data_IF_638168252292
#
_entry.id   IF_638168252292
#
_cell.length_a   1.000
_cell.length_b   1.000
_cell.length_c   1.000
_cell.angle_alpha   90.00
_cell.angle_beta   90.00
_cell.angle_gamma   90.00
#
_symmetry.space_group_name_H-M   'P 1'
#
loop_
_entity.id
_entity.type
_entity.pdbx_description
1 polymer ?
#
# COMPACT_ATOMS: atom_id res chain seq x y z
N UNK A 1 5.39 17.07 -7.82
CA UNK A 1 6.70 16.58 -6.53
C UNK A 1 6.49 14.84 -6.77
N UNK A 2 7.71 14.23 -7.25
CA UNK A 2 7.79 12.56 -7.02
C UNK A 2 7.90 11.72 -5.60
N UNK A 3 6.75 11.97 -5.04
CA UNK A 3 6.75 11.66 -3.43
C UNK A 3 7.38 9.85 -3.31
N UNK A 4 7.60 9.39 -4.62
CA UNK A 4 7.83 8.16 -4.65
C UNK A 4 9.30 7.98 -3.68
N UNK A 5 10.41 8.86 -3.91
CA UNK A 5 11.38 8.55 -3.41
C UNK A 5 11.06 9.04 -1.52
N UNK A 6 10.41 9.28 -1.32
CA UNK A 6 9.56 10.17 0.38
C UNK A 6 9.44 8.31 0.74
N UNK A 7 8.36 8.52 0.00
CA UNK A 7 7.42 7.00 0.83
C UNK A 7 8.96 5.34 0.77
N UNK A 8 10.06 5.38 -0.32
CA UNK A 8 10.60 4.38 -0.35
C UNK A 8 12.06 4.75 1.25
N UNK A 9 12.21 6.12 1.55
CA UNK A 9 13.23 6.26 1.98
C UNK A 9 12.13 6.23 3.88
N UNK A 10 10.40 5.99 4.00
CA UNK A 10 9.78 6.17 4.95
C UNK A 10 10.00 4.32 5.15
N UNK A 11 9.44 3.51 4.05
CA UNK A 11 9.98 2.66 4.40
C UNK A 11 11.11 1.85 5.05
N UNK A 12 12.20 2.23 4.12
CA UNK A 12 13.95 1.56 4.32
C UNK A 12 13.89 2.17 5.90
N UNK A 13 13.70 3.38 6.56
CA UNK A 13 13.89 3.41 7.86
C UNK A 13 12.86 2.55 9.13
N UNK A 14 11.64 2.79 8.64
CA UNK A 14 10.97 1.25 9.39
C UNK A 14 11.35 0.00 9.91
N UNK A 15 13.29 -0.36 8.64
CA UNK A 15 14.00 -1.44 9.61
C UNK A 15 13.13 -2.85 9.66
N UNK A 16 12.04 -2.58 8.61
CA UNK A 16 11.14 -4.16 8.64
C UNK A 16 11.61 -5.10 8.02
N UNK A 17 11.84 -6.31 9.13
CA UNK A 17 12.11 -7.77 8.21
C UNK A 17 11.02 -8.41 7.83
N UNK A 18 10.60 -8.30 6.30
CA UNK A 18 9.18 -8.49 5.65
C UNK A 18 9.57 -9.27 4.34
N UNK A 19 8.65 -10.45 4.41
CA UNK A 19 8.78 -10.81 3.14
C UNK A 19 7.87 -10.99 2.17
N UNK A 20 7.17 -10.87 2.11
CA UNK A 20 5.72 -10.63 1.31
C UNK A 20 5.37 -9.22 0.94
N UNK A 21 5.43 -8.11 2.10
CA UNK A 21 5.54 -6.66 1.57
C UNK A 21 7.03 -6.32 1.37
N UNK A 22 7.50 -5.39 0.33
CA UNK A 22 8.58 -5.59 0.03
C UNK A 22 8.56 -3.87 -0.77
N UNK A 23 9.72 -2.77 -0.71
CA UNK A 23 10.15 -2.28 -2.01
C UNK A 23 10.30 -3.01 -3.11
N UNK A 24 9.27 -2.35 -4.04
CA UNK A 24 9.33 -2.78 -5.71
C UNK A 24 11.07 -3.41 -5.88
N UNK A 25 11.77 -2.21 -6.04
CA UNK A 25 13.11 -2.50 -6.39
C UNK A 25 13.58 -3.81 -5.96
N UNK A 26 12.91 -4.20 -4.90
CA UNK A 26 14.20 -5.72 -4.07
C UNK A 26 13.13 -6.61 -3.77
N UNK A 27 11.88 -6.17 -4.74
CA UNK A 27 10.82 -7.61 -5.19
C UNK A 27 11.37 -8.66 -6.31
N UNK A 28 11.19 -10.00 -5.54
CA UNK A 28 11.89 -11.11 -6.63
C UNK A 28 11.28 -11.04 -8.05
N UNK A 29 11.77 -11.14 -9.10
CA UNK A 29 11.60 -11.57 -10.12
C UNK A 29 10.20 -12.40 -10.62
N UNK A 30 9.87 -13.39 -9.80
CA UNK A 30 8.92 -13.89 -9.92
C UNK A 30 7.12 -13.67 -9.64
N UNK A 31 7.31 -12.57 -8.42
CA UNK A 31 6.48 -11.45 -8.07
C UNK A 31 6.26 -10.89 -8.69
N UNK A 32 7.53 -10.08 -9.73
CA UNK A 32 7.12 -8.90 -10.42
C UNK A 32 6.24 -9.05 -11.36
N UNK A 33 6.88 -10.48 -12.24
CA UNK A 33 5.84 -10.46 -13.77
C UNK A 33 4.73 -11.38 -13.22
N UNK A 34 4.52 -12.43 -12.28
CA UNK A 34 3.08 -12.61 -11.85
C UNK A 34 2.30 -11.30 -11.48
N UNK A 35 2.72 -10.21 -11.47
CA UNK A 35 2.00 -8.97 -11.09
C UNK A 35 1.90 -8.17 -12.50
N UNK A 36 3.10 -7.93 -13.43
CA UNK A 36 2.85 -7.44 -14.59
C UNK A 36 2.18 -8.21 -15.69
N UNK A 37 1.87 -9.87 -15.62
CA UNK A 37 1.50 -10.45 -16.14
C UNK A 37 -0.29 -9.56 -16.12
N UNK A 38 -0.54 -9.25 -14.83
CA UNK A 38 -2.05 -9.08 -14.89
C UNK A 38 -1.86 -7.15 -14.73
N UNK A 39 -1.44 -6.01 -14.40
CA UNK A 39 -1.14 -4.87 -14.20
C UNK A 39 -0.40 -4.15 -15.12
N UNK A 40 -0.77 -3.50 -15.92
CA UNK A 40 0.53 -2.78 -16.80
C UNK A 40 0.40 -1.29 -16.20
N UNK A 41 2.08 -0.57 -16.26
CA UNK A 41 2.21 0.65 -15.71
C UNK A 41 1.75 1.75 -16.67
N UNK A 42 1.53 2.96 -16.47
CA UNK A 42 1.35 3.81 -17.66
C UNK A 42 2.39 4.56 -17.82
N UNK A 43 2.82 4.95 -18.73
CA UNK A 43 4.41 5.77 -18.92
C UNK A 43 5.18 6.27 -17.69
N UNK A 44 4.55 6.83 -17.43
CA UNK A 44 5.00 8.08 -16.21
C UNK A 44 4.74 7.18 -14.72
N UNK A 45 4.32 6.14 -14.61
CA UNK A 45 4.14 4.98 -13.75
C UNK A 45 4.98 4.54 -12.84
N UNK A 46 5.21 4.35 -11.31
CA UNK A 46 6.50 3.66 -10.81
C UNK A 46 6.08 3.12 -9.65
N UNK A 47 5.95 1.66 -9.43
CA UNK A 47 5.58 1.14 -8.52
C UNK A 47 6.70 1.33 -7.26
N UNK A 48 6.36 1.19 -6.33
CA UNK A 48 7.10 1.69 -5.06
C UNK A 48 6.77 0.61 -4.30
N UNK A 49 6.14 0.07 -3.91
CA UNK A 49 5.72 -1.11 -2.83
C UNK A 49 4.38 -1.92 -3.27
N UNK A 50 5.28 -3.12 -2.88
CA UNK A 50 4.47 -4.37 -3.17
C UNK A 50 3.75 -5.30 -1.71
N UNK A 51 2.79 -5.75 -1.74
CA UNK A 51 2.53 -6.82 -0.77
C UNK A 51 2.10 -7.84 -1.62
N UNK A 52 2.81 -9.06 -1.38
CA UNK A 52 2.57 -10.47 -2.36
C UNK A 52 2.01 -11.39 -1.25
N UNK A 53 0.49 -11.45 -1.21
CA UNK A 53 0.55 -12.89 -0.72
C UNK A 53 0.41 -13.94 -0.89
N UNK A 54 0.34 -14.17 -2.51
CA UNK A 54 0.24 -15.13 -3.21
C UNK A 54 -0.46 -14.88 -4.55
N UNK A 55 -0.33 -16.00 -5.19
CA UNK A 55 -0.85 -15.43 -7.03
C UNK A 55 -2.35 -15.28 -7.25
N UNK A 56 -3.12 -15.13 -6.38
CA UNK A 56 -4.83 -14.98 -6.15
C UNK A 56 -4.99 -13.73 -5.38
N UNK A 57 -3.94 -12.93 -4.32
CA UNK A 57 -4.13 -11.89 -3.24
C UNK A 57 -2.51 -10.54 -3.25
N UNK A 58 -2.79 -9.74 -4.36
CA UNK A 58 -1.55 -9.36 -3.72
C UNK A 58 -1.88 -7.48 -4.28
N UNK A 59 -1.10 -6.50 -3.48
CA UNK A 59 -1.58 -5.02 -3.74
C UNK A 59 -0.34 -4.50 -3.92
N UNK A 60 -0.69 -3.55 -5.05
CA UNK A 60 1.07 -2.35 -5.38
C UNK A 60 0.32 -1.53 -5.21
N UNK A 61 1.41 -0.55 -4.65
CA UNK A 61 1.19 1.29 -4.21
C UNK A 61 2.34 1.81 -5.54
N UNK A 62 1.75 2.63 -6.09
CA UNK A 62 2.80 3.22 -7.10
C UNK A 62 2.60 4.99 -6.91
N UNK A 63 2.92 5.73 -7.58
CA UNK A 63 3.40 6.65 -7.02
C UNK A 63 2.27 7.38 -7.49
N UNK A 64 0.88 7.26 -8.05
CA UNK A 64 -0.05 7.23 -9.14
C UNK A 64 -1.17 6.71 -8.19
N UNK A 65 -1.51 5.54 -7.51
CA UNK A 65 -2.20 4.84 -7.04
C UNK A 65 -1.66 3.57 -6.43
N UNK A 66 -3.17 3.14 -6.10
CA UNK A 66 -3.23 1.66 -5.27
C UNK A 66 -4.02 0.42 -5.98
N UNK A 67 -3.42 -0.14 -6.82
CA UNK A 67 -3.44 -1.79 -7.13
C UNK A 67 -3.62 -2.63 -6.42
N UNK A 68 -5.10 -3.32 -6.52
CA UNK A 68 -5.21 -4.57 -5.30
C UNK A 68 -5.83 -5.41 -6.82
N UNK A 69 -5.37 -6.86 -6.41
CA UNK A 69 -5.82 -8.09 -7.14
C UNK A 69 -6.26 -8.70 -6.37
N UNK A 70 -7.60 -9.35 -6.35
CA UNK A 70 -8.23 -10.25 -5.36
C UNK A 70 -8.89 -11.04 -6.47
N UNK A 71 -8.38 -12.36 -6.62
CA UNK A 71 -8.88 -13.50 -7.19
C UNK A 71 -9.79 -13.13 -8.63
N UNK A 72 -8.60 -12.47 -9.02
CA UNK A 72 -8.63 -12.49 -11.01
C UNK A 72 -9.25 -10.87 -11.09
N UNK A 73 -9.98 -10.10 -10.11
CA UNK A 73 -10.25 -8.59 -10.62
C UNK A 73 -9.33 -8.17 -10.02
N UNK A 74 -8.72 -7.12 -11.00
CA UNK A 74 -8.16 -6.05 -10.21
C UNK A 74 -8.40 -4.61 -9.89
N UNK A 75 -8.35 -3.71 -8.59
CA UNK A 75 -9.34 -2.70 -8.46
C UNK A 75 -8.46 -1.90 -8.24
N UNK A 76 -8.27 -0.10 -9.21
CA UNK A 76 -7.51 0.57 -8.90
C UNK A 76 -8.24 1.93 -8.50
N UNK A 77 -7.28 2.23 -7.18
CA UNK A 77 -7.57 3.44 -6.75
C UNK A 77 -6.68 4.55 -6.45
N UNK A 78 -6.96 6.13 -7.57
CA UNK A 78 -5.78 6.81 -7.43
C UNK A 78 -5.92 7.60 -6.08
N UNK A 79 -3.98 7.88 -5.51
CA UNK A 79 -4.07 8.07 -4.26
C UNK A 79 -4.91 9.47 -3.91
N UNK A 80 -4.91 10.04 -4.57
CA UNK A 80 -5.48 12.00 -4.73
C UNK A 80 -7.15 11.14 -4.02
N UNK A 81 -7.73 10.41 -4.16
CA UNK A 81 -9.00 9.96 -4.05
C UNK A 81 -9.15 9.15 -2.65
N UNK A 82 -7.83 9.14 -1.70
CA UNK A 82 -7.89 8.07 -0.60
C UNK A 82 -7.78 9.21 0.36
N UNK A 83 -8.96 9.35 1.22
CA UNK A 83 -9.64 10.52 2.08
C UNK A 83 -8.63 10.48 3.45
N UNK A 84 -9.29 8.74 3.69
CA UNK A 84 -9.39 8.86 5.22
C UNK A 84 -8.32 7.10 5.55
N UNK A 85 -7.66 7.10 6.26
CA UNK A 85 -6.76 5.64 6.77
C UNK A 85 -6.76 5.67 8.48
N UNK A 86 -7.46 4.45 8.36
CA UNK A 86 -7.70 3.95 10.23
C UNK A 86 -6.96 2.90 10.81
N UNK A 87 -6.98 2.16 11.29
CA UNK A 87 -6.65 0.92 12.28
C UNK A 87 -7.91 0.43 13.12
N UNK A 88 -8.81 -0.04 12.54
CA UNK A 88 -10.39 0.08 13.21
C UNK A 88 -9.85 -1.26 13.92
N UNK A 89 -9.62 -1.61 15.40
CA UNK A 89 -10.06 -2.97 15.74
C UNK A 89 -11.69 -3.18 16.14
N UNK A 90 -12.02 -4.80 15.26
CA UNK A 90 -12.62 -5.22 15.99
C UNK A 90 -11.99 -5.95 17.23
N UNK A 91 -12.40 -6.19 18.63
CA UNK A 91 -12.34 -6.75 19.59
C UNK A 91 -12.04 -6.52 20.82
N UNK A 92 -12.21 -6.46 21.92
CA UNK A 92 -12.94 -6.22 23.01
C UNK A 92 -11.71 -5.69 23.84
N UNK A 93 -11.49 -4.88 24.15
CA UNK A 93 -11.51 -4.06 25.70
C UNK A 93 -9.85 -3.76 26.29
N UNK A 94 -8.92 -4.82 25.48
CA UNK A 94 -7.62 -4.76 26.35
C UNK A 94 -6.51 -3.77 25.50
N UNK A 95 -5.80 -3.14 25.45
CA UNK A 95 -4.59 -2.26 25.17
C UNK A 95 -3.56 -3.15 25.22
N UNK A 96 -3.22 -4.21 24.19
CA UNK A 96 -1.89 -5.13 24.47
C UNK A 96 -1.59 -5.13 22.95
N UNK A 97 0.18 -4.31 22.77
CA UNK A 97 0.84 -4.02 21.23
C UNK A 97 -0.22 -5.11 19.82
N UNK A 98 -1.29 -4.01 19.87
CA UNK A 98 -2.33 -4.84 18.75
C UNK A 98 -1.38 -5.00 17.28
N UNK A 99 -1.24 -6.14 17.23
CA UNK A 99 -0.38 -6.31 15.76
C UNK A 99 -2.20 -6.26 14.76
N UNK A 100 -2.11 -5.58 13.73
CA UNK A 100 -3.00 -5.43 12.52
C UNK A 100 -2.68 -6.14 11.47
N UNK A 101 -3.47 -6.69 11.35
CA UNK A 101 -3.45 -7.68 9.54
C UNK A 101 -4.01 -6.62 8.40
N UNK A 102 -4.48 -5.65 8.85
CA UNK A 102 -5.62 -4.97 7.78
C UNK A 102 -5.48 -3.41 8.13
N UNK A 103 -5.54 -2.36 7.31
CA UNK A 103 -5.72 -1.42 7.14
C UNK A 103 -6.71 -0.67 6.53
N UNK A 104 -7.75 0.06 7.12
CA UNK A 104 -8.98 0.39 6.53
C UNK A 104 -8.50 1.93 5.86
N UNK A 105 -9.15 1.82 4.20
CA UNK A 105 -9.13 3.04 3.63
C UNK A 105 -10.66 3.65 3.13
N UNK A 106 -10.61 4.67 2.90
CA UNK A 106 -11.70 5.49 2.89
C UNK A 106 -11.80 6.19 1.24
N UNK A 107 -12.55 5.84 0.60
CA UNK A 107 -11.83 6.37 -1.18
C UNK A 107 -13.28 6.53 -1.37
N UNK A 108 -13.65 7.92 -1.52
CA UNK A 108 -15.51 8.36 -1.36
C UNK A 108 -16.22 7.55 -0.72
N UNK A 109 -17.44 6.77 -1.24
CA UNK A 109 -18.01 6.15 -0.50
C UNK A 109 -17.68 5.14 -0.16
N UNK A 110 -16.73 4.37 -0.59
CA UNK A 110 -16.22 3.28 -0.24
C UNK A 110 -14.69 2.96 1.07
N UNK A 111 -15.05 1.75 1.69
CA UNK A 111 -14.75 1.61 2.32
C UNK A 111 -13.74 0.03 2.20
N UNK A 112 -12.34 -0.11 2.36
CA UNK A 112 -11.44 -1.13 1.62
C UNK A 112 -10.44 -1.52 2.69
N UNK A 113 -10.79 -2.89 2.80
CA UNK A 113 -9.53 -3.14 3.91
C UNK A 113 -8.80 -4.62 3.18
N UNK A 114 -6.91 -3.07 3.56
CA UNK A 114 -5.83 -3.49 2.54
C UNK A 114 -5.47 -4.23 3.60
N UNK A 115 -4.95 -5.75 2.98
CA UNK A 115 -4.34 -6.76 4.23
C UNK A 115 -2.77 -6.42 4.19
N UNK A 116 -2.27 -6.97 4.92
CA UNK A 116 -0.61 -6.11 5.47
C UNK A 116 0.29 -7.50 6.07
N UNK A 117 1.01 -7.55 6.16
CA UNK A 117 2.06 -8.95 6.39
C UNK A 117 2.13 -8.14 7.94
N UNK A 118 2.58 -9.29 8.97
CA UNK A 118 2.28 -8.96 10.26
C UNK A 118 4.01 -8.12 10.28
N UNK A 119 3.58 -6.98 11.27
CA UNK A 119 4.71 -6.09 11.43
C UNK A 119 5.01 -5.18 10.74
N UNK A 120 4.14 -5.21 9.64
CA UNK A 120 3.92 -4.09 8.37
C UNK A 120 3.33 -2.91 8.86
N UNK A 121 2.74 -3.22 9.93
CA UNK A 121 1.61 -2.14 9.94
C UNK A 121 2.03 -0.66 10.21
N UNK A 122 2.98 -0.51 11.15
CA UNK A 122 3.08 1.48 11.74
C UNK A 122 3.89 1.87 10.50
N UNK A 123 4.49 0.99 9.62
CA UNK A 123 5.08 2.03 8.44
C UNK A 123 4.04 2.37 7.14
N UNK A 124 3.71 1.40 6.84
CA UNK A 124 2.13 1.26 6.00
C UNK A 124 1.43 2.47 6.14
N UNK A 125 0.54 2.59 7.77
CA UNK A 125 -0.17 3.62 7.96
C UNK A 125 0.54 4.65 7.88
N UNK A 126 1.94 4.56 8.24
CA UNK A 126 2.43 5.73 8.31
C UNK A 126 3.14 6.58 6.99
N UNK A 127 2.83 5.57 5.81
CA UNK A 127 2.95 6.27 4.29
C UNK A 127 1.62 6.50 4.06
N UNK A 128 0.55 5.28 4.01
CA UNK A 128 -0.48 6.09 3.70
C UNK A 128 -0.94 7.56 4.33
N UNK A 129 -0.92 7.95 6.01
CA UNK A 129 -1.00 9.04 6.54
C UNK A 129 -0.09 10.35 5.41
N UNK A 130 1.36 10.19 5.35
CA UNK A 130 1.52 10.68 4.38
C UNK A 130 1.26 11.48 2.79
N UNK A 131 0.93 10.43 2.58
CA UNK A 131 0.09 10.44 1.25
C UNK A 131 -1.44 11.21 1.24
N UNK A 132 -1.66 10.88 2.00
CA UNK A 132 -3.14 11.77 2.27
C UNK A 132 -2.78 13.05 2.87
N UNK A 133 -1.74 13.30 3.78
CA UNK A 133 -1.09 14.88 4.28
C UNK A 133 -0.70 15.89 3.12
N UNK A 134 -0.19 14.86 2.32
CA UNK A 134 0.46 15.81 0.99
C UNK A 134 -0.50 15.70 -0.25
N UNK A 135 -1.45 16.95 -0.01
CA UNK A 135 -2.14 17.36 -1.42
C UNK A 135 -0.93 17.99 -1.83
N UNK A 136 -1.67 17.57 -3.11
CA UNK A 136 -0.74 18.14 -4.56
C UNK A 136 -1.01 19.72 -3.74
N UNK A 137 0.37 20.33 -3.34
CA UNK A 137 1.00 21.64 -3.37
C UNK A 137 1.66 22.24 -4.78
N UNK A 138 0.82 21.77 -5.59
CA UNK A 138 1.15 22.78 -7.22
C UNK A 138 -0.18 23.16 -8.38
N UNK A 139 -0.85 23.45 -7.22
CA UNK A 139 -1.98 24.04 -7.68
C UNK A 139 -2.26 25.57 -7.14
N UNK A 140 -1.21 26.36 -7.49
CA UNK A 140 -1.19 28.06 -7.48
C UNK A 140 0.47 28.24 -8.12
#
# INVERSE_FOLDING_TARGET
MNNSSVVEAKFIRGKIKSKSTTLWISTDNFKKESIQNKFHFDENEKPIICYFKNSSYWWLLTNMLLAIYNNDKITNYKLVDIERVELNNLFDGTIDKKEYSNLDLYIGNQHIQLGLEKGTWPIIYNIFKFIIRSPSDAGM
#
